data_IF_976321945297
#
_entry.id   IF_976321945297
#
_cell.length_a   1.000
_cell.length_b   1.000
_cell.length_c   1.000
_cell.angle_alpha   90.00
_cell.angle_beta   90.00
_cell.angle_gamma   90.00
#
_symmetry.space_group_name_H-M   'P 1'
#
loop_
_entity.id
_entity.type
_entity.pdbx_description
1 polymer ?
#
# COMPACT_ATOMS: atom_id res chain seq x y z
N UNK A 1 25.17 -27.39 8.29
CA UNK A 1 23.79 -28.08 8.02
C UNK A 1 22.28 -27.62 7.82
N UNK A 2 22.05 -28.27 6.39
CA UNK A 2 20.55 -27.31 5.94
C UNK A 2 19.92 -26.71 7.22
N UNK A 3 19.17 -25.96 6.69
CA UNK A 3 18.17 -25.43 7.94
C UNK A 3 16.63 -26.57 8.02
N UNK A 4 16.68 -26.29 9.42
CA UNK A 4 15.69 -27.50 9.82
C UNK A 4 14.25 -26.83 10.85
N UNK A 5 13.46 -27.05 9.99
CA UNK A 5 11.90 -25.88 10.89
C UNK A 5 12.06 -26.24 12.41
N UNK A 6 12.46 -27.32 12.98
CA UNK A 6 12.35 -27.80 14.31
C UNK A 6 12.89 -26.90 15.27
N UNK A 7 14.28 -26.38 14.88
CA UNK A 7 15.15 -25.93 15.30
C UNK A 7 14.99 -24.23 15.41
N UNK A 8 14.34 -23.91 14.95
CA UNK A 8 14.31 -22.17 14.43
C UNK A 8 13.24 -21.80 15.70
N UNK A 9 13.39 -21.08 16.63
CA UNK A 9 12.86 -20.91 17.96
C UNK A 9 12.41 -18.87 17.42
N UNK A 10 11.47 -18.80 16.69
CA UNK A 10 10.45 -17.84 16.14
C UNK A 10 9.50 -16.83 16.67
N UNK A 11 9.20 -15.48 16.88
CA UNK A 11 8.36 -15.17 17.40
C UNK A 11 7.49 -15.17 16.76
N UNK A 12 5.98 -14.90 16.83
CA UNK A 12 4.69 -14.62 16.30
C UNK A 12 4.55 -13.22 16.61
N UNK A 13 4.92 -12.43 16.06
CA UNK A 13 5.26 -10.76 15.72
C UNK A 13 5.30 -10.33 14.41
N UNK A 14 4.72 -8.71 14.46
CA UNK A 14 5.69 -8.67 13.13
C UNK A 14 6.85 -7.79 13.29
N UNK A 15 7.36 -8.24 11.95
CA UNK A 15 9.26 -8.23 11.69
C UNK A 15 9.89 -7.98 10.60
N UNK A 16 11.32 -7.58 10.91
CA UNK A 16 11.79 -8.59 9.14
C UNK A 16 12.40 -10.03 9.68
N UNK A 17 12.57 -10.91 8.81
CA UNK A 17 13.44 -12.02 8.59
C UNK A 17 14.69 -12.03 7.64
N UNK A 18 15.71 -12.60 8.13
CA UNK A 18 17.03 -12.71 7.21
C UNK A 18 18.12 -13.70 7.13
N UNK A 19 17.09 -14.31 6.15
CA UNK A 19 18.21 -15.84 5.59
C UNK A 19 19.77 -15.81 5.63
N UNK A 20 20.79 -16.28 5.88
CA UNK A 20 21.78 -15.89 5.72
C UNK A 20 22.75 -16.95 6.17
N UNK A 21 24.51 -17.20 5.52
CA UNK A 21 25.17 -17.82 5.63
C UNK A 21 26.02 -17.99 7.68
N UNK A 22 26.80 -18.70 7.17
CA UNK A 22 27.47 -18.97 8.51
C UNK A 22 28.58 -17.97 8.65
N UNK A 23 28.67 -17.96 7.51
CA UNK A 23 29.83 -16.89 7.30
C UNK A 23 29.48 -15.50 7.64
N UNK A 24 27.93 -14.68 8.02
CA UNK A 24 27.14 -13.25 7.91
C UNK A 24 26.88 -12.83 6.64
N UNK A 25 26.89 -13.75 5.47
CA UNK A 25 26.31 -13.07 3.99
C UNK A 25 24.63 -13.57 4.44
N UNK A 26 23.65 -12.32 4.25
CA UNK A 26 22.41 -12.36 4.33
C UNK A 26 22.47 -13.06 2.62
N UNK A 27 21.49 -13.55 2.97
CA UNK A 27 21.03 -14.39 0.85
C UNK A 27 19.77 -13.87 1.03
N UNK A 28 18.80 -13.50 2.06
CA UNK A 28 17.63 -13.17 1.26
C UNK A 28 16.78 -12.04 2.79
N UNK A 29 16.04 -11.38 2.57
CA UNK A 29 15.68 -10.44 3.38
C UNK A 29 13.57 -9.94 2.93
N UNK A 30 13.33 -10.32 4.10
CA UNK A 30 11.74 -10.40 3.96
C UNK A 30 11.28 -9.68 5.11
N UNK A 31 9.95 -9.30 5.21
CA UNK A 31 8.47 -8.93 6.19
C UNK A 31 7.91 -9.64 6.25
N UNK A 32 7.32 -9.74 7.58
CA UNK A 32 6.19 -10.85 8.04
C UNK A 32 5.40 -9.82 8.94
N UNK A 33 3.63 -10.26 9.08
CA UNK A 33 3.02 -9.77 10.13
C UNK A 33 3.36 -11.01 11.33
N UNK A 34 3.35 -12.23 10.94
CA UNK A 34 4.33 -13.43 11.87
C UNK A 34 5.22 -13.53 11.43
N UNK A 35 6.41 -13.85 12.25
CA UNK A 35 7.37 -13.91 11.56
C UNK A 35 7.55 -15.30 11.71
N UNK A 36 7.16 -16.07 12.84
CA UNK A 36 7.05 -17.53 12.88
C UNK A 36 6.29 -18.57 11.85
N UNK A 37 5.11 -17.79 11.42
CA UNK A 37 3.99 -18.20 10.42
C UNK A 37 5.14 -17.86 8.92
N UNK A 38 5.46 -16.88 8.59
CA UNK A 38 6.08 -16.76 7.48
C UNK A 38 6.97 -17.32 6.93
N UNK A 39 8.21 -17.46 7.96
CA UNK A 39 9.63 -18.43 8.13
C UNK A 39 9.01 -19.80 7.22
N UNK A 40 7.98 -20.51 8.12
CA UNK A 40 7.42 -21.63 8.56
C UNK A 40 7.10 -21.70 6.94
N UNK A 41 6.56 -21.34 6.40
CA UNK A 41 6.21 -21.63 4.79
C UNK A 41 6.80 -21.65 4.02
N UNK A 42 8.43 -21.34 4.15
CA UNK A 42 9.28 -21.56 3.23
C UNK A 42 9.67 -22.96 3.40
N UNK A 43 9.32 -23.71 4.29
CA UNK A 43 9.72 -25.00 4.75
C UNK A 43 8.73 -26.29 4.73
N UNK A 44 7.79 -25.69 3.95
CA UNK A 44 6.41 -26.33 3.46
C UNK A 44 7.01 -27.39 2.38
N UNK A 45 6.18 -28.51 2.01
CA UNK A 45 6.48 -29.45 1.11
C UNK A 45 6.17 -28.89 -0.42
N UNK A 46 5.48 -28.27 -0.42
CA UNK A 46 5.14 -27.32 -2.06
C UNK A 46 4.97 -26.00 -1.62
N UNK A 47 6.50 -25.48 -2.21
CA UNK A 47 6.80 -23.83 -1.74
C UNK A 47 6.16 -23.22 -3.16
N UNK A 48 5.54 -22.06 -2.69
CA UNK A 48 5.22 -21.55 -3.60
C UNK A 48 6.06 -20.88 -4.97
N UNK A 49 7.15 -21.15 -4.81
CA UNK A 49 8.28 -20.69 -5.69
C UNK A 49 9.22 -21.72 -5.54
N UNK A 50 9.76 -21.58 -6.80
CA UNK A 50 10.56 -23.03 -7.33
C UNK A 50 12.36 -22.58 -6.84
N UNK A 51 12.44 -21.36 -6.37
CA UNK A 51 13.22 -21.01 -6.41
C UNK A 51 13.50 -20.98 -4.42
N UNK A 52 12.35 -20.88 -3.52
CA UNK A 52 12.68 -21.72 -2.39
C UNK A 52 13.24 -22.43 -1.79
N UNK A 53 13.22 -23.75 -2.42
CA UNK A 53 14.32 -24.65 -1.98
C UNK A 53 15.50 -25.42 -1.78
N UNK A 54 15.99 -23.68 -2.57
CA UNK A 54 17.56 -23.24 -3.18
C UNK A 54 18.01 -22.50 -2.30
N UNK A 55 16.80 -21.26 -1.86
CA UNK A 55 17.09 -20.48 -0.66
C UNK A 55 17.14 -21.38 0.36
N UNK A 56 16.48 -22.13 1.13
CA UNK A 56 16.72 -22.80 1.85
C UNK A 56 18.04 -24.08 2.24
N UNK A 57 18.33 -24.45 1.36
CA UNK A 57 19.39 -25.21 0.74
C UNK A 57 20.46 -24.48 1.04
N UNK A 58 21.00 -23.74 0.31
CA UNK A 58 22.03 -21.98 0.87
C UNK A 58 21.79 -21.72 1.77
N UNK A 59 21.29 -21.70 2.99
CA UNK A 59 20.88 -20.66 3.83
C UNK A 59 21.45 -21.70 5.55
N UNK A 60 22.04 -20.91 6.34
CA UNK A 60 22.65 -21.63 7.02
C UNK A 60 22.00 -21.40 8.61
N UNK A 61 21.29 -20.00 8.79
CA UNK A 61 21.05 -19.50 9.95
C UNK A 61 19.78 -18.55 9.31
N UNK A 62 18.42 -18.28 9.80
CA UNK A 62 17.75 -17.12 10.06
C UNK A 62 17.70 -16.34 11.23
N UNK A 63 18.04 -15.04 10.82
CA UNK A 63 17.49 -14.39 11.78
C UNK A 63 16.45 -13.21 11.88
N UNK A 64 16.16 -12.60 12.73
CA UNK A 64 14.79 -11.59 13.16
C UNK A 64 14.66 -10.51 13.63
N UNK A 65 14.34 -9.95 13.44
CA UNK A 65 14.21 -8.25 13.78
C UNK A 65 12.72 -7.81 14.19
N UNK A 66 12.16 -7.74 15.67
CA UNK A 66 10.58 -7.57 15.55
C UNK A 66 10.95 -6.09 15.70
N UNK A 67 9.41 -5.63 15.54
CA UNK A 67 9.34 -4.48 14.77
C UNK A 67 7.59 -3.98 15.80
N UNK A 68 6.98 -2.73 16.58
CA UNK A 68 5.77 -2.24 16.79
C UNK A 68 4.97 -2.13 15.56
N UNK A 69 5.04 -1.87 14.45
CA UNK A 69 4.21 -2.56 13.68
C UNK A 69 3.99 -2.71 11.71
N UNK A 70 3.04 -3.87 11.09
CA UNK A 70 3.68 -4.48 10.30
C UNK A 70 4.25 -3.07 9.04
N UNK A 71 3.96 -1.54 9.59
CA UNK A 71 4.77 -0.57 8.52
C UNK A 71 5.84 -0.25 8.92
N UNK A 72 6.34 -0.42 9.91
CA UNK A 72 7.93 -0.42 10.51
C UNK A 72 8.55 -1.74 9.71
N UNK A 73 8.09 -2.70 9.69
CA UNK A 73 8.58 -4.00 9.15
C UNK A 73 9.03 -3.65 7.73
N UNK A 74 8.11 -3.01 7.27
CA UNK A 74 8.31 -2.47 5.54
C UNK A 74 9.30 -1.43 5.37
N UNK A 75 9.67 -0.43 6.16
CA UNK A 75 10.88 0.75 6.55
C UNK A 75 11.92 -0.26 6.35
N UNK A 76 12.08 -1.32 7.70
CA UNK A 76 13.17 -1.93 7.95
C UNK A 76 13.94 -2.92 6.75
N UNK A 77 12.37 -3.65 6.49
CA UNK A 77 13.33 -4.77 5.10
C UNK A 77 13.71 -3.89 3.79
N UNK A 78 13.22 -2.39 3.14
CA UNK A 78 13.89 -1.62 2.04
C UNK A 78 15.56 -1.42 3.21
N UNK A 79 15.38 -1.19 4.12
CA UNK A 79 16.92 -0.30 4.80
C UNK A 79 17.88 -1.55 4.45
N UNK A 80 17.30 -3.01 4.56
CA UNK A 80 18.47 -4.22 4.77
C UNK A 80 18.21 -4.42 3.46
N UNK A 81 17.42 -4.24 2.68
CA UNK A 81 17.87 -4.72 1.23
C UNK A 81 18.91 -3.85 0.55
N UNK A 82 18.15 -2.73 1.11
CA UNK A 82 19.24 -1.65 0.71
C UNK A 82 21.32 -2.00 1.03
N UNK A 83 21.02 -2.44 2.31
CA UNK A 83 22.43 -2.48 3.05
C UNK A 83 23.27 -3.58 2.11
N UNK A 84 22.46 -4.82 2.35
CA UNK A 84 23.26 -6.00 2.10
C UNK A 84 22.87 -6.71 1.07
N UNK A 85 22.28 -6.02 -0.11
CA UNK A 85 21.71 -6.12 -1.85
C UNK A 85 22.04 -7.94 -1.84
N UNK A 86 20.87 -8.63 -0.86
CA UNK A 86 20.84 -10.20 -0.73
C UNK A 86 20.25 -10.63 -2.44
N UNK A 87 21.38 -11.58 -2.69
CA UNK A 87 21.48 -12.42 -4.05
C UNK A 87 20.01 -12.51 -4.57
N UNK A 88 18.78 -13.27 -3.52
CA UNK A 88 17.60 -13.69 -3.46
C UNK A 88 16.93 -12.57 -3.62
N UNK A 89 17.02 -11.37 -3.21
CA UNK A 89 15.71 -10.32 -2.94
C UNK A 89 16.17 -9.43 -4.48
N UNK A 90 17.09 -9.93 -5.26
CA UNK A 90 17.44 -9.47 -6.74
C UNK A 90 16.46 -10.78 -7.67
N UNK A 91 17.01 -12.19 -7.40
CA UNK A 91 16.50 -12.66 -8.14
C UNK A 91 14.85 -13.18 -7.61
N UNK A 92 14.34 -13.59 -6.00
CA UNK A 92 12.85 -12.96 -5.88
C UNK A 92 12.94 -11.37 -6.58
N UNK A 93 13.05 -10.36 -7.47
CA UNK A 93 12.26 -9.58 -8.19
C UNK A 93 10.73 -10.58 -8.83
N UNK A 94 10.41 -10.76 -7.54
CA UNK A 94 8.88 -11.03 -7.31
C UNK A 94 8.17 -9.55 -7.94
N UNK A 95 7.64 -9.49 -9.42
CA UNK A 95 6.68 -8.71 -9.83
C UNK A 95 5.60 -7.91 -9.00
N UNK A 96 5.64 -8.53 -7.32
CA UNK A 96 5.13 -7.74 -6.73
C UNK A 96 5.56 -5.89 -6.02
N UNK A 97 5.61 -4.92 -7.36
CA UNK A 97 5.19 -3.69 -7.50
C UNK A 97 4.12 -3.79 -6.04
N UNK A 98 4.29 -2.62 -5.62
CA UNK A 98 2.85 -2.57 -4.45
C UNK A 98 2.14 -1.55 -5.75
N UNK A 99 0.97 -2.64 -5.48
CA UNK A 99 0.09 -1.68 -6.93
C UNK A 99 -0.27 -0.49 -6.37
N UNK A 100 -0.52 0.26 -7.72
CA UNK A 100 -0.85 1.39 -7.62
C UNK A 100 -2.12 1.59 -8.03
N UNK A 101 -2.72 3.37 -7.50
CA UNK A 101 -3.90 3.65 -7.80
C UNK A 101 -3.55 4.36 -9.51
N UNK A 102 -4.10 3.84 -10.16
CA UNK A 102 -3.99 4.95 -11.65
C UNK A 102 -5.27 5.74 -12.18
N UNK A 103 -5.61 6.40 -12.86
CA UNK A 103 -6.39 7.09 -13.81
C UNK A 103 -6.14 6.91 -15.01
N UNK A 104 -6.78 6.10 -15.72
CA UNK A 104 -6.59 5.46 -17.33
C UNK A 104 -6.62 6.73 -18.25
N UNK A 105 -6.03 6.91 -19.50
CA UNK A 105 -6.12 8.44 -20.64
C UNK A 105 -7.31 7.97 -21.38
N UNK A 106 -8.69 7.36 -20.92
CA UNK A 106 -9.56 7.01 -21.73
C UNK A 106 -10.08 7.88 -22.22
N UNK A 107 -11.27 8.46 -23.03
CA UNK A 107 -11.99 9.10 -23.08
C UNK A 107 -13.45 9.49 -21.61
N UNK A 108 -13.21 8.17 -21.24
CA UNK A 108 -14.00 7.99 -20.00
C UNK A 108 -12.98 7.43 -19.15
N UNK A 109 -12.22 8.07 -18.18
CA UNK A 109 -10.94 8.15 -17.39
C UNK A 109 -11.75 7.04 -16.41
N UNK A 110 -10.68 5.79 -16.15
CA UNK A 110 -11.46 4.76 -14.89
C UNK A 110 -10.50 5.04 -13.59
N UNK A 111 -10.94 4.65 -12.55
CA UNK A 111 -9.82 4.32 -11.01
C UNK A 111 -9.26 3.36 -11.13
N UNK A 112 -8.40 2.93 -11.25
CA UNK A 112 -8.16 1.81 -10.99
C UNK A 112 -7.14 1.24 -9.72
N UNK A 113 -7.27 0.23 -9.21
CA UNK A 113 -6.07 -0.21 -8.35
C UNK A 113 -5.41 -1.45 -8.99
N UNK A 114 -4.00 -1.50 -9.18
CA UNK A 114 -2.89 -2.40 -10.46
C UNK A 114 -1.56 -1.88 -10.00
N UNK A 115 -0.97 -3.69 -10.25
CA UNK A 115 0.16 -3.36 -10.20
C UNK A 115 1.13 -3.08 -11.45
N UNK A 116 -0.18 -3.09 -12.69
CA UNK A 116 0.82 -2.91 -13.77
C UNK A 116 -0.57 -1.58 -14.60
N UNK A 117 -0.04 -0.78 -14.30
CA UNK A 117 -0.66 0.24 -14.96
C UNK A 117 -1.03 0.13 -16.28
N UNK A 118 -1.77 0.60 -17.31
CA UNK A 118 -2.16 1.12 -18.53
C UNK A 118 -1.26 1.94 -18.82
N UNK A 119 -0.70 1.66 -20.48
CA UNK A 119 0.43 2.98 -20.74
C UNK A 119 -0.19 4.04 -20.99
N UNK A 120 0.10 5.24 -20.26
CA UNK A 120 -0.27 6.81 -20.45
C UNK A 120 -1.00 7.15 -19.04
N UNK A 121 -1.43 6.16 -18.73
CA UNK A 121 -2.01 6.46 -17.04
C UNK A 121 -1.22 7.88 -16.02
N UNK A 122 -2.52 8.51 -15.43
CA UNK A 122 -1.58 9.22 -13.84
C UNK A 122 -1.49 8.01 -13.27
N UNK A 123 -0.73 7.90 -12.42
CA UNK A 123 0.01 7.19 -11.33
C UNK A 123 0.07 7.81 -10.21
N UNK A 124 -0.47 6.87 -9.06
CA UNK A 124 0.14 7.06 -7.61
C UNK A 124 0.36 6.02 -6.71
N UNK A 125 0.95 6.37 -5.52
CA UNK A 125 1.68 5.26 -4.83
C UNK A 125 3.31 5.13 -5.12
N UNK A 126 3.72 4.06 -5.02
CA UNK A 126 3.21 2.49 -4.62
C UNK A 126 2.09 2.01 -3.07
N UNK A 127 1.29 1.77 -3.16
CA UNK A 127 0.13 1.28 -1.74
C UNK A 127 0.52 0.61 -1.40
N UNK A 128 1.21 -0.12 -0.19
CA UNK A 128 1.51 -1.07 0.47
C UNK A 128 0.43 -1.68 1.34
N UNK A 129 -0.81 -1.03 2.01
CA UNK A 129 -1.85 -0.81 2.18
C UNK A 129 -2.93 -1.36 1.34
N UNK A 130 -3.39 -2.62 0.70
CA UNK A 130 -4.34 -2.59 -0.39
C UNK A 130 -5.59 -2.21 0.73
N UNK A 131 -6.26 -2.30 1.89
CA UNK A 131 -7.53 -2.02 2.23
C UNK A 131 -7.88 -0.83 2.63
N UNK A 132 -6.23 -0.13 2.68
CA UNK A 132 -6.63 1.41 2.64
C UNK A 132 -6.97 2.11 1.27
N UNK A 133 -5.87 1.73 0.34
CA UNK A 133 -6.00 1.88 -1.09
C UNK A 133 -7.35 1.57 -1.51
N UNK A 134 -7.72 0.84 -1.26
CA UNK A 134 -9.24 0.05 -1.78
C UNK A 134 -10.34 0.94 -0.95
N UNK A 135 -10.33 1.79 0.45
CA UNK A 135 -11.46 2.08 1.08
C UNK A 135 -11.23 3.73 0.28
N UNK A 136 -10.14 4.35 -0.25
CA UNK A 136 -10.02 5.36 -0.98
C UNK A 136 -10.84 5.44 -1.91
N UNK A 137 -10.69 4.45 -2.99
CA UNK A 137 -11.59 4.23 -4.24
C UNK A 137 -12.87 4.16 -4.20
N UNK A 138 -13.16 2.96 -3.27
CA UNK A 138 -14.43 3.25 -2.93
C UNK A 138 -15.23 4.08 -2.83
N UNK A 139 -14.41 4.62 -1.41
CA UNK A 139 -15.22 6.64 -1.52
C UNK A 139 -15.05 7.43 -2.64
N UNK A 140 -14.24 7.55 -3.83
CA UNK A 140 -13.75 8.37 -4.52
C UNK A 140 -14.81 8.26 -5.79
N UNK A 141 -14.90 6.42 -5.96
CA UNK A 141 -16.10 6.24 -6.78
C UNK A 141 -17.64 6.80 -6.35
N UNK A 142 -18.09 5.98 -4.73
CA UNK A 142 -19.64 6.35 -4.55
C UNK A 142 -19.76 8.21 -4.66
N UNK A 143 -18.61 8.79 -4.22
CA UNK A 143 -18.89 10.27 -3.90
C UNK A 143 -19.01 11.08 -5.25
N UNK A 144 -18.24 10.88 -6.36
CA UNK A 144 -17.55 11.51 -7.89
C UNK A 144 -18.57 10.61 -8.58
N UNK A 145 -18.44 9.55 -8.39
CA UNK A 145 -19.18 8.99 -9.31
C UNK A 145 -18.50 8.77 -10.77
N UNK A 146 -17.33 8.06 -9.72
CA UNK A 146 -16.21 7.27 -11.33
C UNK A 146 -15.77 5.97 -11.32
N UNK A 147 -15.89 5.56 -12.85
CA UNK A 147 -15.75 4.51 -13.66
C UNK A 147 -14.78 4.07 -12.74
N UNK A 148 -14.88 2.42 -12.58
CA UNK A 148 -13.90 1.08 -12.28
C UNK A 148 -13.83 0.13 -13.46
N UNK A 149 -15.30 0.00 -14.09
CA UNK A 149 -15.10 -0.69 -15.22
C UNK A 149 -15.25 0.03 -16.32
N UNK A 150 -15.23 -0.55 -17.71
CA UNK A 150 -15.46 0.22 -18.87
C UNK A 150 -16.61 0.23 -19.41
N UNK A 151 -17.68 -0.98 -19.21
CA UNK A 151 -19.07 -0.78 -19.81
C UNK A 151 -19.86 -0.33 -18.40
N UNK A 152 -19.75 0.15 -17.33
CA UNK A 152 -20.63 0.27 -16.35
C UNK A 152 -20.85 1.78 -16.05
N UNK A 153 -21.73 2.21 -16.05
CA UNK A 153 -22.38 3.71 -15.83
C UNK A 153 -21.35 3.90 -14.47
N UNK A 154 -21.28 5.16 -13.87
CA UNK A 154 -20.39 5.44 -13.16
C UNK A 154 -21.62 5.40 -11.67
N UNK A 155 -20.82 5.04 -10.43
CA UNK A 155 -21.77 4.67 -9.21
C UNK A 155 -22.27 5.51 -8.90
N UNK A 156 -23.47 5.33 -8.83
CA UNK A 156 -24.70 6.37 -7.94
C UNK A 156 -25.31 7.47 -9.00
N UNK A 157 -25.13 7.12 -10.18
CA UNK A 157 -25.97 7.61 -11.72
C UNK A 157 -27.10 6.73 -12.01
N UNK A 158 -27.90 7.60 -12.03
CA UNK A 158 -29.77 7.02 -12.66
C UNK A 158 -29.13 7.32 -14.01
N UNK A 159 -30.02 6.26 -14.96
CA UNK A 159 -29.52 6.30 -16.31
C UNK A 159 -30.39 7.85 -17.37
N UNK A 160 -30.62 8.75 -16.45
CA UNK A 160 -31.45 9.78 -16.74
C UNK A 160 -30.27 11.02 -16.72
N UNK A 161 -28.88 11.02 -15.90
CA UNK A 161 -28.32 12.35 -15.64
C UNK A 161 -27.03 12.01 -16.38
N UNK A 162 -26.62 11.02 -17.43
CA UNK A 162 -25.50 10.70 -18.60
C UNK A 162 -24.35 11.04 -18.13
N UNK A 163 -22.97 11.04 -18.91
CA UNK A 163 -21.99 11.58 -18.95
C UNK A 163 -21.45 12.69 -18.29
N UNK A 164 -22.42 14.01 -18.43
CA UNK A 164 -21.94 15.29 -18.64
C UNK A 164 -21.33 15.98 -16.98
N UNK A 165 -20.45 16.38 -16.97
CA UNK A 165 -19.55 16.87 -16.04
C UNK A 165 -18.20 15.80 -15.23
N UNK A 166 -18.55 14.17 -16.11
CA UNK A 166 -17.58 13.89 -15.83
C UNK A 166 -15.95 13.61 -15.62
N UNK A 167 -15.83 14.67 -16.88
CA UNK A 167 -14.25 14.70 -16.71
C UNK A 167 -13.94 15.73 -15.69
N UNK A 168 -14.50 16.87 -15.55
CA UNK A 168 -14.85 17.50 -14.23
C UNK A 168 -14.33 17.26 -12.99
N UNK A 169 -15.25 15.91 -12.59
CA UNK A 169 -15.04 14.76 -11.25
C UNK A 169 -13.70 14.30 -11.14
N UNK A 170 -13.59 13.55 -12.65
CA UNK A 170 -12.36 12.85 -12.47
C UNK A 170 -10.87 13.86 -12.35
N UNK A 171 -10.86 15.27 -13.05
CA UNK A 171 -10.40 16.10 -12.45
C UNK A 171 -10.09 16.57 -10.89
N UNK A 172 -11.18 16.34 -10.31
CA UNK A 172 -10.90 16.48 -8.53
C UNK A 172 -10.55 15.50 -8.14
N UNK A 173 -11.03 14.13 -8.76
CA UNK A 173 -10.36 13.12 -8.08
C UNK A 173 -8.35 13.23 -8.26
N UNK A 174 -8.32 13.45 -9.60
CA UNK A 174 -7.03 13.57 -9.71
C UNK A 174 -6.04 14.34 -8.90
N UNK A 175 -6.76 15.11 -8.28
CA UNK A 175 -6.27 16.50 -7.27
C UNK A 175 -6.32 16.02 -5.93
N UNK A 176 -7.26 15.47 -5.69
CA UNK A 176 -7.40 14.80 -4.56
C UNK A 176 -6.10 13.65 -4.05
N UNK A 177 -5.48 12.91 -5.02
CA UNK A 177 -4.61 12.13 -5.50
C UNK A 177 -3.24 12.56 -5.31
N UNK A 178 -3.35 13.70 -5.70
CA UNK A 178 -1.82 14.59 -5.49
C UNK A 178 -1.50 15.19 -4.44
N UNK A 179 -2.40 15.14 -3.74
CA UNK A 179 -2.23 15.78 -1.89
C UNK A 179 -2.88 17.08 -2.16
N UNK A 180 -3.28 17.57 -3.07
CA UNK A 180 -3.38 19.37 -2.87
C UNK A 180 -4.98 18.70 -2.29
N UNK A 181 -5.42 18.13 -1.59
CA UNK A 181 -6.89 18.14 -0.64
C UNK A 181 -6.99 18.82 0.48
N UNK A 182 -6.39 20.14 0.04
CA UNK A 182 -6.26 21.12 1.19
C UNK A 182 -7.27 22.59 0.21
N UNK A 183 -6.76 22.32 -0.94
CA UNK A 183 -7.27 23.35 -1.98
C UNK A 183 -8.90 22.57 -2.43
N UNK A 184 -8.97 21.71 -2.69
CA UNK A 184 -9.81 20.92 -3.03
C UNK A 184 -11.16 20.99 -1.79
N UNK A 185 -10.35 20.77 -0.70
CA UNK A 185 -11.37 20.52 0.69
C UNK A 185 -12.23 22.33 0.40
N UNK A 186 -11.65 23.86 0.02
CA UNK A 186 -11.80 24.53 0.37
C UNK A 186 -12.57 25.36 -1.14
N UNK A 187 -12.21 24.02 -2.14
CA UNK A 187 -13.09 24.01 -3.36
C UNK A 187 -14.52 23.89 -3.15
N UNK A 188 -14.69 22.68 -2.73
CA UNK A 188 -15.76 21.73 -1.96
C UNK A 188 -16.94 22.78 -0.71
N UNK A 189 -16.04 23.57 -0.21
CA UNK A 189 -16.98 24.08 0.67
C UNK A 189 -17.16 25.27 0.44
N UNK A 190 -16.93 25.78 -0.52
CA UNK A 190 -17.62 27.13 -1.43
C UNK A 190 -18.74 26.36 -2.45
N UNK A 191 -18.22 25.35 -3.10
CA UNK A 191 -19.70 24.69 -3.95
C UNK A 191 -20.86 24.77 -2.89
N UNK A 192 -20.45 24.00 -1.66
CA UNK A 192 -21.43 23.82 -0.33
C UNK A 192 -21.81 25.16 -0.08
N UNK A 193 -21.37 25.86 0.28
CA UNK A 193 -21.68 27.14 1.02
C UNK A 193 -22.65 27.95 -0.03
N UNK A 194 -22.62 28.01 -1.51
CA UNK A 194 -23.14 28.51 -2.73
C UNK A 194 -24.52 27.87 -2.81
N UNK A 195 -24.55 26.18 -2.87
CA UNK A 195 -25.54 25.67 -2.70
C UNK A 195 -26.53 25.40 -1.67
N UNK A 196 -25.83 26.02 -0.23
CA UNK A 196 -26.67 26.18 0.74
C UNK A 196 -27.35 27.82 0.50
N UNK A 197 -26.62 28.35 -0.09
CA UNK A 197 -27.19 29.81 -0.08
C UNK A 197 -28.68 29.46 -1.31
N UNK A 198 -27.87 28.80 -2.29
CA UNK A 198 -29.44 28.47 -3.32
C UNK A 198 -30.02 27.65 -3.14
N UNK A 199 -30.40 27.36 -1.60
CA UNK A 199 -31.27 26.53 -1.16
C UNK A 199 -31.39 24.86 -1.90
N UNK A 200 -30.26 24.87 -2.45
CA UNK A 200 -29.80 22.85 -2.70
C UNK A 200 -29.28 22.45 -2.04
N UNK A 201 -30.16 22.19 -1.12
CA UNK A 201 -29.31 21.30 0.24
C UNK A 201 -29.01 20.04 0.08
N UNK A 202 -29.65 18.87 -1.13
CA UNK A 202 -29.00 17.88 -1.06
C UNK A 202 -27.85 17.86 -1.64
N UNK A 203 -27.26 18.75 -2.98
CA UNK A 203 -26.43 19.21 -3.13
C UNK A 203 -24.91 19.88 -1.92
N UNK A 204 -25.56 20.36 -0.92
CA UNK A 204 -24.98 20.74 0.21
C UNK A 204 -24.37 19.47 1.14
N UNK A 205 -25.32 18.65 0.98
CA UNK A 205 -25.06 17.76 2.05
C UNK A 205 -23.92 16.77 1.10
N UNK A 206 -24.30 16.60 -0.07
CA UNK A 206 -23.08 15.92 -0.86
C UNK A 206 -21.51 16.41 -0.97
N UNK A 207 -21.28 17.58 -0.48
CA UNK A 207 -20.04 18.71 -1.02
C UNK A 207 -19.77 17.75 0.94
N UNK A 208 -20.54 18.52 1.76
CA UNK A 208 -20.14 18.18 3.10
C UNK A 208 -19.87 16.82 3.35
N UNK A 209 -20.10 15.74 3.15
CA UNK A 209 -19.67 14.38 3.07
C UNK A 209 -18.47 13.93 2.36
N UNK A 210 -18.41 14.51 1.31
CA UNK A 210 -17.26 14.29 0.66
C UNK A 210 -16.26 14.91 1.34
N UNK A 211 -16.51 16.40 1.90
CA UNK A 211 -15.11 16.73 2.54
C UNK A 211 -14.27 15.74 4.05
N UNK A 212 -15.76 15.54 4.77
CA UNK A 212 -15.50 14.64 5.55
C UNK A 212 -14.50 13.30 5.49
N UNK A 213 -14.59 12.93 4.25
CA UNK A 213 -14.34 11.61 3.62
C UNK A 213 -12.82 12.09 3.22
N UNK A 214 -12.69 13.30 2.42
CA UNK A 214 -11.15 13.53 2.35
C UNK A 214 -10.89 13.74 3.45
N UNK A 215 -10.77 14.79 4.14
CA UNK A 215 -10.33 14.91 5.91
C UNK A 215 -9.67 13.25 6.36
N UNK A 216 -11.23 12.59 6.49
CA UNK A 216 -10.72 11.26 7.05
C UNK A 216 -9.15 10.39 6.64
N UNK A 217 -9.33 10.20 4.95
CA UNK A 217 -8.18 10.43 3.94
C UNK A 217 -7.04 10.33 4.63
N UNK A 218 -6.61 11.82 4.48
CA UNK A 218 -5.81 12.53 4.59
C UNK A 218 -4.93 12.41 5.71
N UNK A 219 -5.79 11.91 7.33
CA UNK A 219 -5.49 11.96 8.76
C UNK A 219 -4.56 10.50 8.62
N UNK A 220 -5.12 9.38 7.65
CA UNK A 220 -5.12 7.94 7.39
C UNK A 220 -3.27 8.12 6.68
N UNK A 221 -3.14 8.80 5.82
CA UNK A 221 -1.98 9.29 5.38
C UNK A 221 -1.04 10.43 5.77
N UNK A 222 -1.10 11.48 6.61
CA UNK A 222 -0.02 12.51 7.16
C UNK A 222 0.74 11.28 8.36
N UNK A 223 -0.26 10.35 9.01
CA UNK A 223 0.89 9.58 9.79
C UNK A 223 1.62 8.55 8.87
N UNK A 224 1.56 8.10 7.58
CA UNK A 224 2.59 7.60 6.86
C UNK A 224 3.62 8.07 6.40
N UNK A 225 3.07 9.65 5.43
CA UNK A 225 3.94 10.35 4.54
C UNK A 225 5.34 10.98 5.58
N UNK A 226 4.79 11.20 7.05
CA UNK A 226 5.89 11.83 7.35
C UNK A 226 6.96 11.20 7.98
N UNK A 227 6.99 9.98 7.76
CA UNK A 227 7.79 8.91 7.89
C UNK A 227 8.72 8.32 7.01
N UNK A 228 8.79 9.11 5.52
CA UNK A 228 9.00 8.70 4.42
C UNK A 228 10.48 9.31 4.74
N UNK A 229 10.93 10.29 5.26
CA UNK A 229 12.09 10.94 5.13
C UNK A 229 13.20 10.85 6.65
N UNK A 230 14.38 9.94 5.92
CA UNK A 230 15.06 10.03 6.95
C UNK A 230 15.27 9.88 8.67
N UNK A 231 14.35 8.62 9.22
CA UNK A 231 14.87 8.24 10.56
C UNK A 231 16.04 8.01 10.74
N UNK A 232 17.03 8.85 10.63
CA UNK A 232 18.39 8.68 11.15
C UNK A 232 18.68 7.60 12.34
N UNK A 233 18.24 5.95 12.98
CA UNK A 233 17.88 5.66 13.95
C UNK A 233 19.36 4.92 14.41
N UNK A 234 19.60 5.62 15.30
CA UNK A 234 20.56 4.87 16.58
C UNK A 234 19.75 3.58 17.12
N UNK A 235 20.87 2.98 16.70
CA UNK A 235 20.72 1.37 17.11
C UNK A 235 21.19 0.86 18.60
N UNK A 236 19.79 0.69 19.31
CA UNK A 236 19.97 -0.14 20.47
C UNK A 236 19.93 -1.52 20.51
N UNK A 237 20.71 -2.36 21.01
CA UNK A 237 20.58 -3.95 21.33
C UNK A 237 20.10 -3.66 22.87
N UNK A 238 19.03 -4.55 22.91
CA UNK A 238 18.69 -5.51 23.98
C UNK A 238 18.67 -6.92 23.94
N UNK A 239 19.32 -8.05 24.18
CA UNK A 239 19.94 -9.37 24.22
C UNK A 239 18.66 -9.39 25.27
N UNK A 240 17.56 -9.70 25.12
CA UNK A 240 16.83 -10.48 26.74
C UNK A 240 17.11 -11.93 26.23
N UNK A 241 17.37 -12.63 27.30
CA UNK A 241 17.57 -14.24 27.42
C UNK A 241 16.09 -14.74 26.96
N UNK A 242 15.86 -15.51 26.33
CA UNK A 242 14.98 -15.77 26.37
C UNK A 242 15.00 -17.25 26.72
N UNK A 243 14.75 -17.56 27.89
CA UNK A 243 14.93 -18.83 28.86
C UNK A 243 14.09 -19.91 28.07
#
# INVERSE_FOLDING_TARGET
MPLEPRDLNLPDAPGVYLFRTDSGRVLYVGKATSIKSRVRSYFSPNPDRAMIPQLVSSSDEVDFIVTGSPSEALVLEKQLIRKHKPRYNSMFKDDKSYPFIAITKHEYPRIIYTRRPPKGSKIWGPFPDAGAAKRVIKLLRRHFGIRDERDNLPFGYDDQGGLEGYIDRVRVVESVLDGDAASIIKGLQRKMDIASETMQYEKAASFRDMIAVIQKTISDQIIRSRFYTEVHAIGFASRGDFG
#
